data_IF_497599130697
#
_entry.id   IF_497599130697
#
_cell.length_a   1.000
_cell.length_b   1.000
_cell.length_c   1.000
_cell.angle_alpha   90.00
_cell.angle_beta   90.00
_cell.angle_gamma   90.00
#
_symmetry.space_group_name_H-M   'P 1'
#
loop_
_entity.id
_entity.type
_entity.pdbx_description
1 polymer ?
#
# COMPACT_ATOMS: atom_id res chain seq x y z
N UNK A 1 40.97 -8.75 5.05
CA UNK A 1 39.48 -8.67 5.68
C UNK A 1 39.20 -7.39 6.31
N UNK A 2 38.25 -6.56 5.16
CA UNK A 2 37.42 -5.34 5.77
C UNK A 2 35.98 -5.67 6.23
N UNK A 3 35.86 -5.31 6.95
CA UNK A 3 34.46 -5.86 7.51
C UNK A 3 33.63 -4.28 6.75
N UNK A 4 32.78 -4.93 6.13
CA UNK A 4 31.57 -4.00 5.62
C UNK A 4 30.59 -4.15 6.15
N UNK A 5 30.37 -2.93 6.75
CA UNK A 5 29.17 -2.15 7.47
C UNK A 5 27.92 -1.87 6.90
N UNK A 6 27.00 -2.66 7.36
CA UNK A 6 25.26 -3.09 6.97
C UNK A 6 25.19 -1.54 7.08
N UNK A 7 24.24 -0.94 6.22
CA UNK A 7 23.47 0.15 6.25
C UNK A 7 22.11 -0.21 7.50
N UNK A 8 22.53 0.87 8.32
CA UNK A 8 20.92 0.54 8.97
C UNK A 8 19.30 0.43 8.27
N UNK A 9 19.14 -0.73 8.21
CA UNK A 9 17.63 -0.81 7.73
C UNK A 9 16.86 0.30 8.57
N UNK A 10 15.75 1.42 8.43
CA UNK A 10 14.73 1.50 8.91
C UNK A 10 13.87 0.61 8.66
N UNK A 11 13.42 0.39 10.30
CA UNK A 11 12.96 -0.98 10.51
C UNK A 11 12.05 0.05 11.67
N UNK A 12 10.92 0.34 10.81
CA UNK A 12 9.65 1.14 11.59
C UNK A 12 9.37 -0.22 12.62
N UNK A 13 9.81 0.39 13.94
CA UNK A 13 9.25 -0.32 15.22
C UNK A 13 7.89 -0.16 15.29
N UNK A 14 7.07 -0.96 15.14
CA UNK A 14 5.42 -1.44 15.75
C UNK A 14 5.63 0.10 16.83
N UNK A 15 5.13 0.86 16.58
CA UNK A 15 4.44 2.25 17.46
C UNK A 15 3.14 2.06 17.67
N UNK A 16 2.18 2.61 18.78
CA UNK A 16 1.11 2.05 19.13
C UNK A 16 0.72 3.25 19.50
N UNK A 17 -0.19 4.11 18.73
CA UNK A 17 -1.29 5.10 18.85
C UNK A 17 -2.55 4.87 19.37
N UNK A 18 -3.30 5.56 20.70
CA UNK A 18 -4.39 5.49 21.34
C UNK A 18 -5.29 6.09 20.89
N UNK A 19 -6.05 6.25 19.16
CA UNK A 19 -7.73 7.58 19.24
C UNK A 19 -8.53 6.62 19.66
N UNK A 20 -9.22 7.51 20.31
CA UNK A 20 -10.79 7.48 20.51
C UNK A 20 -11.19 7.26 19.82
N UNK A 21 -12.05 5.80 19.43
CA UNK A 21 -12.58 5.63 18.06
C UNK A 21 -13.84 6.65 17.81
N UNK A 22 -14.97 7.16 18.23
CA UNK A 22 -15.94 8.30 18.47
C UNK A 22 -16.04 9.31 17.27
N UNK A 23 -14.48 9.89 17.36
CA UNK A 23 -14.96 11.21 16.05
C UNK A 23 -13.78 10.50 14.70
N UNK A 24 -13.49 9.55 14.54
CA UNK A 24 -12.66 9.25 13.92
C UNK A 24 -13.59 8.62 12.66
N UNK A 25 -14.43 7.75 12.79
CA UNK A 25 -15.54 7.32 12.36
C UNK A 25 -16.49 8.68 11.50
N UNK A 26 -16.53 9.65 12.30
CA UNK A 26 -17.54 10.56 11.50
C UNK A 26 -16.80 11.41 10.37
N UNK A 27 -15.55 11.62 10.70
CA UNK A 27 -15.04 12.51 9.42
C UNK A 27 -14.32 11.50 8.16
N UNK A 28 -14.31 10.07 8.68
CA UNK A 28 -14.09 9.20 7.23
C UNK A 28 -15.78 9.19 6.37
N UNK A 29 -16.29 10.59 5.84
CA UNK A 29 -17.47 9.85 5.04
C UNK A 29 -17.43 8.59 3.73
N UNK A 30 -17.81 7.79 4.40
CA UNK A 30 -18.29 6.50 3.35
C UNK A 30 -17.45 4.79 4.28
N UNK A 31 -17.37 4.83 5.22
CA UNK A 31 -17.78 3.81 5.90
C UNK A 31 -18.97 3.82 6.87
N UNK A 32 -19.52 2.60 5.97
CA UNK A 32 -20.74 2.20 6.95
C UNK A 32 -19.94 0.93 8.30
N UNK A 33 -19.39 1.75 9.20
CA UNK A 33 -19.04 0.75 10.12
C UNK A 33 -19.97 1.16 11.49
N UNK A 34 -20.67 0.51 11.76
CA UNK A 34 -22.38 0.15 12.87
C UNK A 34 -21.11 0.41 13.87
N UNK A 35 -21.51 0.97 15.50
CA UNK A 35 -20.52 1.15 16.21
C UNK A 35 -19.92 -0.12 17.21
N UNK A 36 -19.05 -0.47 16.87
CA UNK A 36 -18.54 -1.40 17.55
C UNK A 36 -17.82 -0.81 18.55
N UNK A 37 -18.30 -1.16 19.64
CA UNK A 37 -17.83 -0.72 21.19
C UNK A 37 -16.52 -0.82 21.59
N UNK A 38 -15.82 -1.49 21.19
CA UNK A 38 -14.49 -2.49 21.11
C UNK A 38 -13.16 -2.28 20.21
N UNK A 39 -13.00 -0.96 19.64
CA UNK A 39 -11.97 -0.49 18.28
C UNK A 39 -11.31 0.76 18.87
N UNK A 40 -10.49 0.70 19.54
CA UNK A 40 -10.35 1.48 20.57
C UNK A 40 -8.47 2.02 20.35
N UNK A 41 -7.61 1.12 19.51
CA UNK A 41 -6.60 1.26 18.71
C UNK A 41 -5.74 1.08 16.88
N UNK A 42 -5.24 1.85 16.83
CA UNK A 42 -4.43 2.48 15.39
C UNK A 42 -2.94 1.91 15.35
N UNK A 43 -2.18 1.12 14.25
CA UNK A 43 -1.17 0.81 13.99
C UNK A 43 -0.72 1.29 12.76
N UNK A 44 0.10 1.75 12.19
CA UNK A 44 0.50 1.80 11.51
C UNK A 44 1.73 0.74 10.39
N UNK A 45 1.65 -0.30 9.55
CA UNK A 45 1.62 -1.41 9.26
C UNK A 45 2.31 -0.59 8.26
N UNK A 46 3.83 -1.18 7.95
CA UNK A 46 4.39 -1.42 6.61
C UNK A 46 5.48 -2.42 6.63
N UNK A 47 5.84 -3.33 5.67
CA UNK A 47 6.19 -4.35 5.57
C UNK A 47 7.40 -4.03 5.28
N UNK A 48 8.93 -4.42 5.59
CA UNK A 48 9.85 -4.08 5.71
C UNK A 48 10.64 -4.20 4.05
N UNK A 49 9.79 -4.73 2.92
CA UNK A 49 10.15 -4.67 1.43
C UNK A 49 9.34 -3.46 0.54
N UNK A 50 8.81 -3.22 1.34
CA UNK A 50 7.91 -1.76 0.91
C UNK A 50 8.45 -0.14 1.80
N UNK A 51 8.37 0.64 0.89
CA UNK A 51 9.16 2.02 1.17
C UNK A 51 8.02 2.15 2.43
N UNK A 52 8.68 3.08 3.19
CA UNK A 52 8.01 3.50 4.50
C UNK A 52 7.06 4.32 4.25
N UNK A 53 6.25 5.04 2.75
CA UNK A 53 5.88 5.48 1.79
C UNK A 53 4.50 4.90 1.85
N UNK A 54 4.82 4.15 1.70
CA UNK A 54 3.41 2.44 1.94
C UNK A 54 2.64 2.23 3.00
N UNK A 55 3.13 2.98 3.90
CA UNK A 55 2.64 2.72 4.66
C UNK A 55 0.75 2.72 5.47
N UNK A 56 0.56 2.06 6.44
CA UNK A 56 -0.84 2.19 6.49
C UNK A 56 -1.07 1.62 7.61
N UNK A 57 -2.12 2.89 8.20
CA UNK A 57 -3.31 2.97 9.21
C UNK A 57 -4.13 1.51 9.51
N UNK A 58 -4.09 1.08 10.09
CA UNK A 58 -4.82 -0.48 10.30
C UNK A 58 -5.37 -0.11 11.61
N UNK A 59 -6.90 -0.72 11.70
CA UNK A 59 -7.54 -1.15 13.03
C UNK A 59 -7.14 -2.79 13.50
N UNK A 60 -6.84 -3.19 14.65
CA UNK A 60 -6.85 -4.46 15.14
C UNK A 60 -7.93 -4.91 16.23
N UNK A 61 -8.39 -5.57 16.29
CA UNK A 61 -9.23 -6.61 17.23
C UNK A 61 -8.64 -7.48 18.49
N UNK A 62 -8.65 -6.57 19.41
CA UNK A 62 -8.16 -7.07 20.50
C UNK A 62 -9.29 -7.15 21.90
N UNK A 63 -9.12 -8.40 22.67
CA UNK A 63 -10.34 -8.66 23.35
C UNK A 63 -10.60 -7.95 24.87
N UNK A 64 -9.25 -7.18 24.75
CA UNK A 64 -9.60 -6.02 26.11
C UNK A 64 -8.43 -4.61 25.56
N UNK A 65 -8.67 -3.80 26.05
CA UNK A 65 -7.79 -2.88 25.48
C UNK A 65 -6.36 -2.26 25.94
N UNK A 66 -5.99 -3.60 26.17
CA UNK A 66 -4.48 -3.60 26.77
C UNK A 66 -3.62 -4.00 24.90
N UNK A 67 -2.57 -2.65 25.04
CA UNK A 67 -1.52 -2.50 24.25
C UNK A 67 -0.37 -3.88 23.90
N UNK A 68 0.02 -4.51 25.08
CA UNK A 68 0.36 -5.56 24.28
C UNK A 68 -0.26 -6.85 23.26
N UNK A 69 -1.02 -6.55 23.91
CA UNK A 69 -1.82 -7.50 22.70
C UNK A 69 -2.41 -7.64 20.87
N UNK A 70 -1.84 -5.96 20.83
CA UNK A 70 -1.84 -5.72 19.63
C UNK A 70 -0.85 -6.48 18.19
N UNK A 71 0.23 -6.48 18.64
CA UNK A 71 1.02 -7.24 17.70
C UNK A 71 0.29 -8.68 17.29
N UNK A 72 -0.42 -9.86 18.40
CA UNK A 72 -0.64 -10.26 18.14
C UNK A 72 -2.25 -10.38 17.64
N UNK A 73 -3.36 -9.28 17.39
CA UNK A 73 -4.31 -9.02 16.66
C UNK A 73 -4.74 -9.04 15.98
N UNK A 74 -5.59 -9.64 15.05
CA UNK A 74 -6.37 -10.16 13.97
C UNK A 74 -6.59 -8.33 13.34
N UNK A 75 -6.07 -8.06 12.17
CA UNK A 75 -6.92 -7.13 11.68
C UNK A 75 -8.54 -7.33 11.46
N UNK A 76 -8.84 -5.74 11.56
CA UNK A 76 -10.54 -5.47 11.06
C UNK A 76 -10.57 -5.39 9.67
N UNK A 77 -11.18 -6.59 9.02
CA UNK A 77 -11.56 -7.25 7.70
C UNK A 77 -12.71 -6.36 7.32
N UNK A 78 -12.75 -5.81 6.16
CA UNK A 78 -13.98 -5.74 5.15
C UNK A 78 -14.17 -6.81 4.80
N UNK A 79 -16.06 -6.65 4.18
CA UNK A 79 -16.53 -7.57 3.71
C UNK A 79 -15.74 -8.79 2.92
N UNK A 80 -14.98 -8.14 1.55
CA UNK A 80 -13.92 -8.80 0.79
C UNK A 80 -12.78 -9.62 1.77
N UNK A 81 -12.57 -9.59 2.99
CA UNK A 81 -11.39 -10.26 3.63
C UNK A 81 -10.30 -9.31 3.64
N UNK A 82 -10.14 -8.19 2.97
CA UNK A 82 -9.09 -7.21 3.34
C UNK A 82 -9.20 -6.81 4.84
N UNK A 83 -7.84 -6.31 5.06
CA UNK A 83 -8.02 -5.47 6.13
C UNK A 83 -8.80 -4.01 5.62
N UNK A 84 -9.11 -3.70 6.64
CA UNK A 84 -9.51 -2.32 6.39
C UNK A 84 -8.16 -1.37 6.98
N UNK A 85 -7.98 -0.43 5.67
CA UNK A 85 -6.59 0.36 6.07
C UNK A 85 -6.97 1.98 5.33
N UNK A 86 -5.97 2.92 6.05
CA UNK A 86 -5.94 4.04 5.44
C UNK A 86 -4.47 4.22 5.25
N UNK A 87 -3.93 4.43 3.60
CA UNK A 87 -2.80 4.70 3.57
C UNK A 87 -2.11 6.18 4.30
N UNK A 88 -1.09 6.12 5.20
CA UNK A 88 -0.52 7.27 5.68
C UNK A 88 -0.41 8.39 4.86
N UNK A 89 -0.03 8.19 3.51
CA UNK A 89 0.04 9.29 2.49
C UNK A 89 -1.20 10.23 2.35
N UNK A 90 -2.72 9.65 2.67
CA UNK A 90 -4.16 9.81 2.61
C UNK A 90 -4.24 10.70 3.70
N UNK A 91 -3.65 10.44 5.25
CA UNK A 91 -3.76 10.72 6.29
C UNK A 91 -3.42 12.68 6.30
N UNK A 92 -2.30 12.82 6.06
CA UNK A 92 -1.67 13.91 5.45
C UNK A 92 -2.19 14.90 4.28
N UNK A 93 -3.05 14.21 2.86
CA UNK A 93 -3.28 15.16 2.60
C UNK A 93 -5.24 15.51 2.97
N UNK A 94 -5.68 14.83 4.26
CA UNK A 94 -6.66 15.01 4.68
C UNK A 94 -6.11 16.98 5.27
N UNK A 95 -7.15 17.63 5.09
CA UNK A 95 -6.91 19.00 5.82
C UNK A 95 -6.65 18.69 7.14
N UNK A 96 -6.91 17.46 7.32
CA UNK A 96 -7.73 16.86 9.12
C UNK A 96 -6.07 16.97 9.78
N UNK A 97 -5.06 18.05 9.88
CA UNK A 97 -3.83 17.71 10.59
C UNK A 97 -3.87 17.11 11.96
N UNK A 98 -4.93 17.11 12.58
CA UNK A 98 -5.14 16.26 13.72
C UNK A 98 -4.12 15.16 13.69
N UNK A 99 -4.53 13.86 12.54
CA UNK A 99 -3.67 13.04 12.56
C UNK A 99 -2.55 12.58 12.06
N UNK A 100 -2.29 13.86 11.53
CA UNK A 100 -0.79 14.02 11.04
C UNK A 100 0.12 14.56 12.12
N UNK A 101 -0.29 15.22 13.04
CA UNK A 101 0.30 15.82 14.57
C UNK A 101 0.26 14.46 15.23
N UNK A 102 -0.73 13.49 15.49
CA UNK A 102 -0.89 12.30 16.33
C UNK A 102 -0.11 11.42 16.37
N UNK A 103 0.18 11.08 14.64
CA UNK A 103 1.43 10.30 14.59
C UNK A 103 2.70 10.90 14.58
N UNK A 104 2.80 12.29 14.29
CA UNK A 104 3.91 12.51 14.91
C UNK A 104 4.54 12.62 15.83
N UNK A 105 3.54 13.00 16.80
CA UNK A 105 3.58 13.05 18.17
C UNK A 105 3.95 11.87 18.92
N UNK A 106 3.32 10.56 18.66
CA UNK A 106 3.66 9.41 19.36
C UNK A 106 5.10 8.96 18.27
N UNK A 107 5.36 9.69 17.55
CA UNK A 107 7.03 8.46 16.62
C UNK A 107 6.57 7.66 15.29
N UNK A 108 5.12 7.61 15.25
CA UNK A 108 5.06 6.66 14.05
C UNK A 108 5.56 6.90 12.93
N UNK A 109 5.51 8.16 12.65
CA UNK A 109 5.91 9.08 11.34
C UNK A 109 6.64 9.90 11.63
N UNK A 110 7.96 10.23 10.87
CA UNK A 110 8.98 11.27 10.77
C UNK A 110 8.60 12.39 10.46
N UNK A 111 9.08 13.55 10.98
CA UNK A 111 9.04 15.03 9.87
C UNK A 111 9.43 15.19 8.89
N UNK A 112 10.35 13.94 8.79
CA UNK A 112 11.29 13.87 6.82
C UNK A 112 10.44 13.03 6.21
N UNK A 113 9.88 12.00 6.72
CA UNK A 113 8.93 11.31 6.07
C UNK A 113 7.59 12.29 5.09
N UNK A 114 6.92 13.06 6.20
CA UNK A 114 6.05 13.97 5.54
C UNK A 114 6.50 15.03 4.93
N UNK A 115 7.89 15.89 5.29
CA UNK A 115 8.11 16.23 4.22
C UNK A 115 8.66 16.32 2.77
N UNK A 116 8.75 14.82 2.63
CA UNK A 116 9.62 14.10 1.38
C UNK A 116 8.55 14.20 -0.09
N UNK A 117 9.60 14.03 -0.92
CA UNK A 117 8.58 14.51 -2.27
C UNK A 117 7.66 13.54 -2.69
N UNK A 118 7.92 12.49 -1.99
CA UNK A 118 6.13 11.23 -2.25
C UNK A 118 4.75 12.42 -1.51
N UNK A 119 4.95 12.66 -0.46
CA UNK A 119 3.72 12.77 0.06
C UNK A 119 3.73 14.63 -0.50
N UNK A 120 4.43 15.25 -1.01
CA UNK A 120 4.40 16.69 -1.75
C UNK A 120 3.21 16.39 -2.77
N UNK A 121 3.66 15.60 -3.83
CA UNK A 121 3.41 15.05 -4.80
C UNK A 121 1.50 14.44 -4.44
N UNK A 122 1.89 13.52 -3.75
CA UNK A 122 0.64 12.80 -3.20
C UNK A 122 -0.67 13.85 -3.38
N UNK A 123 -0.71 15.12 -2.27
CA UNK A 123 -1.00 16.20 -1.99
C UNK A 123 -1.11 17.06 -2.91
N UNK A 124 -0.11 17.33 -3.91
CA UNK A 124 -0.36 18.17 -5.12
C UNK A 124 -1.48 17.77 -5.84
N UNK A 125 -1.02 16.43 -6.20
CA UNK A 125 -2.30 15.74 -6.92
C UNK A 125 -3.66 15.19 -6.77
N UNK A 126 -3.95 15.09 -5.48
CA UNK A 126 -5.12 15.24 -4.67
C UNK A 126 -5.72 13.55 -5.19
N UNK A 127 -4.37 12.20 -4.69
CA UNK A 127 -4.60 11.30 -4.91
C UNK A 127 -5.46 10.60 -3.92
N UNK A 128 -6.06 9.46 -4.84
CA UNK A 128 -7.20 8.81 -4.06
C UNK A 128 -6.78 7.34 -3.19
N UNK A 129 -7.69 7.05 -2.47
CA UNK A 129 -7.69 5.84 -1.38
C UNK A 129 -6.38 5.09 -1.73
N UNK A 130 -7.00 4.39 -3.00
CA UNK A 130 -6.18 3.49 -3.62
C UNK A 130 -5.22 3.39 -4.66
N UNK A 131 -4.93 5.22 -4.91
CA UNK A 131 -3.51 5.33 -5.81
C UNK A 131 -2.18 5.02 -4.84
N UNK A 132 -1.75 4.18 -6.04
CA UNK A 132 -0.01 4.15 -5.90
C UNK A 132 0.64 5.04 -6.29
N UNK A 133 1.94 5.81 -5.88
CA UNK A 133 2.62 6.67 -5.91
C UNK A 133 3.52 5.86 -6.40
N UNK A 134 4.69 5.85 -7.59
CA UNK A 134 5.59 5.24 -8.40
C UNK A 134 6.61 6.26 -8.52
N UNK A 135 7.73 5.93 -8.52
CA UNK A 135 8.67 6.65 -8.75
C UNK A 135 10.04 5.99 -9.40
N UNK A 136 10.23 4.53 -9.26
CA UNK A 136 10.91 4.11 -10.01
C UNK A 136 10.15 2.77 -10.35
N UNK A 137 10.73 1.85 -11.26
CA UNK A 137 10.27 0.44 -11.38
C UNK A 137 10.88 -0.72 -10.76
N UNK A 138 11.23 0.03 -9.47
CA UNK A 138 12.04 -1.07 -8.50
C UNK A 138 11.17 -0.84 -7.02
N UNK A 139 9.79 0.00 -7.36
CA UNK A 139 9.45 0.24 -6.29
C UNK A 139 8.52 -0.86 -6.38
N UNK A 140 8.33 -1.28 -5.14
CA UNK A 140 7.44 -2.16 -5.00
C UNK A 140 6.12 -1.65 -4.34
N UNK A 141 5.17 -2.17 -4.66
CA UNK A 141 3.66 -1.45 -3.87
C UNK A 141 2.72 -2.16 -3.68
N UNK A 142 1.94 -2.31 -2.44
CA UNK A 142 0.65 -2.96 -2.34
C UNK A 142 -0.43 -3.01 -3.04
N UNK A 143 -0.75 -4.09 -3.30
CA UNK A 143 -1.83 -4.25 -4.15
C UNK A 143 -2.78 -5.60 -3.29
N UNK A 144 -4.28 -5.27 -3.56
CA UNK A 144 -5.03 -6.68 -3.45
C UNK A 144 -6.03 -7.13 -4.69
N UNK A 145 -5.39 -8.68 -4.85
CA UNK A 145 -5.89 -9.62 -5.96
C UNK A 145 -6.94 -10.22 -4.96
N UNK A 146 -8.01 -10.77 -5.88
CA UNK A 146 -8.40 -10.67 -7.56
C UNK A 146 -8.48 -8.76 -7.62
N UNK A 147 -8.51 -7.78 -8.68
CA UNK A 147 -8.68 -6.57 -8.86
C UNK A 147 -9.29 -5.89 -10.11
N UNK A 148 -10.02 -5.58 -10.72
CA UNK A 148 -10.37 -5.38 -11.92
C UNK A 148 -8.71 -4.78 -12.17
N UNK A 149 -9.00 -3.19 -11.36
CA UNK A 149 -7.82 -2.15 -11.92
C UNK A 149 -7.45 -1.59 -10.80
N UNK A 150 -6.02 -1.07 -11.12
CA UNK A 150 -5.21 -0.75 -10.45
C UNK A 150 -5.22 0.79 -11.02
N UNK A 151 -4.86 2.26 -10.28
CA UNK A 151 -5.14 3.13 -10.47
C UNK A 151 -3.11 3.44 -10.06
N UNK A 152 -2.25 3.65 -11.10
CA UNK A 152 -0.79 4.12 -10.89
C UNK A 152 -0.53 5.28 -11.03
N UNK A 153 -0.40 6.06 -9.96
CA UNK A 153 0.39 7.56 -10.41
C UNK A 153 1.96 7.63 -10.46
N UNK A 154 2.41 7.83 -11.69
CA UNK A 154 4.35 7.39 -12.23
C UNK A 154 4.75 8.85 -12.19
N UNK A 155 5.48 9.14 -11.14
CA UNK A 155 6.42 10.67 -11.32
C UNK A 155 7.35 10.41 -12.40
N UNK A 156 7.30 11.49 -12.78
CA UNK A 156 8.04 11.93 -14.56
C UNK A 156 8.51 13.64 -13.82
N UNK A 157 9.39 13.78 -14.69
CA UNK A 157 9.98 14.87 -14.59
C UNK A 157 9.05 16.42 -15.01
N UNK A 158 7.60 16.13 -15.42
CA UNK A 158 6.81 17.01 -15.56
C UNK A 158 5.80 17.22 -14.35
N UNK A 159 5.87 16.17 -13.59
CA UNK A 159 4.81 16.17 -12.19
C UNK A 159 4.64 15.15 -12.71
N UNK A 160 2.89 14.71 -12.33
CA UNK A 160 2.51 13.11 -12.17
C UNK A 160 1.52 12.91 -13.48
N UNK A 161 2.10 11.52 -13.63
CA UNK A 161 1.05 10.75 -14.53
C UNK A 161 0.41 9.92 -14.09
N UNK A 162 -0.94 9.90 -14.66
CA UNK A 162 -1.94 8.46 -14.35
C UNK A 162 -2.07 7.71 -15.18
N UNK A 163 -1.74 6.19 -14.32
CA UNK A 163 -1.74 4.97 -15.33
C UNK A 163 -3.12 4.28 -14.67
N UNK A 164 -4.17 3.52 -15.34
CA UNK A 164 -4.85 3.01 -14.87
C UNK A 164 -4.13 1.41 -15.90
N UNK A 165 -3.72 0.20 -14.53
CA UNK A 165 -3.74 -0.93 -14.78
C UNK A 165 -5.08 -1.54 -15.00
N UNK A 166 -6.02 -2.25 -16.35
CA UNK A 166 -6.48 -3.07 -16.47
C UNK A 166 -5.87 -4.90 -16.17
N UNK A 167 -5.93 -5.12 -14.96
CA UNK A 167 -5.59 -6.62 -14.34
C UNK A 167 -6.10 -7.72 -15.11
N UNK A 168 -7.20 -7.58 -15.44
CA UNK A 168 -7.83 -8.79 -16.34
C UNK A 168 -8.59 -9.88 -15.46
N UNK A 169 -8.05 -11.05 -15.94
CA UNK A 169 -8.61 -12.63 -15.24
C UNK A 169 -7.82 -12.66 -14.24
N UNK A 170 -8.01 -13.43 -13.19
CA UNK A 170 -7.77 -13.46 -12.08
C UNK A 170 -7.48 -14.92 -11.88
N UNK A 171 -8.08 -15.41 -12.56
CA UNK A 171 -8.54 -17.08 -12.13
C UNK A 171 -6.85 -17.57 -11.66
N UNK A 172 -5.91 -17.35 -11.90
CA UNK A 172 -4.98 -18.43 -11.44
C UNK A 172 -5.05 -18.04 -9.32
N UNK A 173 -5.38 -16.81 -9.04
CA UNK A 173 -5.42 -16.80 -7.24
C UNK A 173 -6.75 -17.45 -7.11
N UNK A 174 -7.56 -17.74 -7.81
CA UNK A 174 -8.83 -18.63 -7.35
C UNK A 174 -8.13 -20.52 -7.64
N UNK A 175 -7.82 -20.57 -8.75
CA UNK A 175 -7.36 -21.88 -9.44
C UNK A 175 -5.91 -22.35 -8.26
N UNK A 176 -4.99 -21.49 -7.90
CA UNK A 176 -3.76 -21.92 -6.47
C UNK A 176 -4.62 -22.08 -5.69
N UNK A 177 -5.79 -21.59 -5.00
CA UNK A 177 -7.23 -21.81 -4.09
C UNK A 177 -6.26 -20.54 -2.90
N UNK A 178 -5.24 -19.78 -3.37
CA UNK A 178 -4.76 -18.45 -2.76
C UNK A 178 -5.91 -18.12 -1.72
N UNK A 179 -7.39 -17.58 -2.07
CA UNK A 179 -8.42 -17.45 -1.70
C UNK A 179 -9.89 -17.69 -1.77
N UNK A 180 -10.61 -17.63 -0.90
CA UNK A 180 -12.01 -18.17 -1.13
C UNK A 180 -12.41 -17.02 -1.79
N UNK A 181 -13.78 -18.05 -2.71
CA UNK A 181 -14.35 -17.09 -3.39
C UNK A 181 -15.38 -16.02 -2.79
N UNK A 182 -14.89 -14.74 -3.79
CA UNK A 182 -15.04 -13.32 -3.53
C UNK A 182 -14.64 -12.64 -2.04
N UNK A 183 -13.51 -13.49 -1.91
CA UNK A 183 -12.78 -12.68 -0.73
C UNK A 183 -11.31 -12.06 -1.57
N UNK A 184 -10.18 -11.43 -1.24
CA UNK A 184 -8.75 -10.83 -1.83
C UNK A 184 -7.76 -10.97 -0.87
N UNK A 185 -6.60 -11.35 -1.47
CA UNK A 185 -5.28 -11.48 -0.96
C UNK A 185 -4.21 -10.27 -0.77
N UNK A 186 -3.71 -10.00 -0.31
CA UNK A 186 -2.74 -9.07 -0.57
C UNK A 186 -1.49 -9.32 -0.86
N UNK A 187 -1.10 -8.16 -1.71
CA UNK A 187 0.32 -8.37 -2.55
C UNK A 187 1.27 -7.69 -2.43
N UNK A 188 2.35 -7.48 -2.66
CA UNK A 188 3.23 -6.81 -2.82
C UNK A 188 3.74 -7.12 -4.57
N UNK A 189 3.60 -5.72 -5.53
CA UNK A 189 3.88 -5.81 -6.67
C UNK A 189 4.92 -4.61 -7.29
N UNK A 190 5.77 -5.44 -8.61
CA UNK A 190 7.05 -4.36 -9.13
C UNK A 190 6.23 -4.39 -10.31
N UNK A 191 6.14 -3.38 -11.23
CA UNK A 191 6.25 -2.99 -12.54
C UNK A 191 7.40 -3.70 -13.45
N UNK A 192 7.25 -4.11 -14.23
CA UNK A 192 8.81 -4.82 -15.18
C UNK A 192 7.42 -4.14 -16.72
N UNK A 193 8.46 -4.41 -17.41
CA UNK A 193 8.56 -3.67 -18.82
C UNK A 193 8.89 -5.14 -19.34
N UNK A 194 7.96 -5.14 -20.38
CA UNK A 194 8.22 -6.51 -21.19
C UNK A 194 8.11 -5.87 -22.97
N UNK A 195 8.38 -6.61 -24.22
CA UNK A 195 8.38 -6.19 -25.55
C UNK A 195 6.85 -7.26 -25.85
N UNK A 196 5.84 -5.96 -26.18
CA UNK A 196 5.16 -7.10 -27.32
C UNK A 196 4.88 -6.54 -28.93
N UNK A 197 5.48 -7.13 -29.42
CA UNK A 197 5.69 -6.98 -30.77
C UNK A 197 6.44 -5.98 -31.12
N UNK A 198 7.33 -5.15 -30.51
CA UNK A 198 8.34 -4.16 -31.03
C UNK A 198 7.51 -2.98 -30.07
N UNK A 199 6.25 -3.47 -29.35
CA UNK A 199 6.03 -2.20 -28.63
C UNK A 199 5.72 -2.85 -26.93
N UNK A 200 6.72 -1.73 -26.09
CA UNK A 200 6.79 -1.53 -24.46
C UNK A 200 5.52 -1.57 -24.02
N UNK A 201 5.36 -2.74 -23.39
CA UNK A 201 4.17 -2.78 -21.88
C UNK A 201 4.30 -3.08 -20.63
N UNK A 202 3.59 -3.15 -20.03
CA UNK A 202 3.60 -2.85 -18.50
C UNK A 202 3.04 -4.32 -18.14
N UNK A 203 4.17 -5.06 -17.07
CA UNK A 203 3.50 -6.36 -16.48
C UNK A 203 3.70 -5.98 -14.74
N UNK A 204 3.32 -6.88 -14.25
CA UNK A 204 2.95 -6.87 -12.69
C UNK A 204 3.96 -8.08 -12.38
N UNK A 205 4.81 -8.12 -12.00
CA UNK A 205 5.28 -9.02 -11.16
C UNK A 205 5.22 -8.86 -9.37
N UNK A 206 4.75 -10.19 -9.03
CA UNK A 206 3.75 -10.74 -8.05
C UNK A 206 5.51 -11.24 -7.01
N UNK A 207 6.23 -10.17 -6.00
CA UNK A 207 6.88 -10.64 -5.64
C UNK A 207 6.75 -11.21 -4.02
N UNK A 208 5.54 -10.93 -3.68
CA UNK A 208 4.88 -11.69 -2.24
C UNK A 208 3.70 -11.76 -2.05
N UNK A 209 3.07 -12.74 -1.82
CA UNK A 209 1.65 -12.92 -1.52
C UNK A 209 1.57 -13.03 0.05
N UNK A 210 0.36 -12.73 0.69
CA UNK A 210 -0.06 -13.11 1.51
C UNK A 210 -1.59 -13.15 1.70
N UNK A 211 -2.20 -14.12 3.07
CA UNK A 211 -3.10 -14.83 3.20
C UNK A 211 -4.08 -13.41 3.79
N UNK A 212 -5.41 -13.63 4.38
CA UNK A 212 -5.71 -12.25 5.22
C UNK A 212 -5.32 -12.88 6.48
N UNK A 213 -5.05 -13.88 6.78
CA UNK A 213 -4.25 -13.68 8.32
C UNK A 213 -3.04 -13.42 8.40
N UNK A 214 -2.05 -13.15 7.34
CA UNK A 214 -0.93 -12.43 7.40
C UNK A 214 0.08 -13.25 6.89
N UNK A 215 0.13 -14.50 7.01
CA UNK A 215 0.82 -15.27 6.14
C UNK A 215 0.94 -15.44 4.83
N UNK A 216 2.64 -15.81 4.53
CA UNK A 216 3.08 -15.56 3.65
C UNK A 216 3.12 -16.58 2.60
N UNK A 217 2.54 -16.86 1.47
CA UNK A 217 2.13 -17.52 0.22
C UNK A 217 3.61 -17.87 -0.36
N UNK A 218 4.43 -19.01 -0.71
CA UNK A 218 5.42 -19.79 -1.09
C UNK A 218 5.21 -20.10 -2.49
N UNK A 219 5.35 -19.35 -3.49
CA UNK A 219 5.13 -19.44 -5.01
C UNK A 219 5.50 -18.98 -5.64
N UNK A 220 5.83 -19.52 -7.05
CA UNK A 220 5.98 -18.96 -8.27
C UNK A 220 5.28 -17.99 -8.82
N UNK A 221 4.79 -17.26 -8.73
CA UNK A 221 3.57 -16.39 -8.62
C UNK A 221 4.11 -15.59 -10.30
N UNK A 222 2.86 -16.04 -10.85
CA UNK A 222 2.53 -15.52 -12.49
C UNK A 222 2.82 -14.00 -12.91
N UNK A 223 3.98 -13.95 -13.91
CA UNK A 223 3.79 -12.49 -14.32
C UNK A 223 2.41 -12.23 -14.88
N UNK A 224 1.85 -11.04 -14.36
CA UNK A 224 0.47 -10.80 -15.25
C UNK A 224 0.88 -9.44 -15.76
N UNK A 225 0.98 -9.98 -17.36
CA UNK A 225 1.46 -8.90 -18.62
C UNK A 225 0.13 -7.90 -19.05
N UNK A 226 0.30 -7.03 -19.13
CA UNK A 226 -0.79 -5.76 -19.65
C UNK A 226 -0.86 -5.25 -20.58
N UNK A 227 -1.92 -5.12 -21.64
CA UNK A 227 -2.05 -4.31 -22.90
C UNK A 227 -0.98 -2.89 -23.09
N UNK A 228 -0.40 -2.53 -23.72
CA UNK A 228 0.17 -1.79 -24.15
C UNK A 228 -0.30 -0.40 -23.42
N UNK A 229 -0.01 0.93 -23.14
CA UNK A 229 -0.91 2.09 -22.83
C UNK A 229 0.28 3.43 -23.15
N UNK A 230 -0.18 4.41 -23.70
CA UNK A 230 0.46 5.59 -24.25
C UNK A 230 0.90 6.14 -23.05
N UNK A 231 0.00 6.29 -22.42
CA UNK A 231 1.23 6.73 -21.27
C UNK A 231 2.02 6.24 -20.00
N UNK A 232 2.10 4.54 -20.17
CA UNK A 232 3.21 3.89 -19.89
C UNK A 232 3.98 4.15 -20.65
N UNK A 233 4.23 4.15 -21.98
CA UNK A 233 5.25 4.49 -22.74
C UNK A 233 5.52 5.50 -22.98
N UNK A 234 5.21 6.72 -22.83
CA UNK A 234 5.81 8.07 -22.55
C UNK A 234 6.60 7.98 -21.36
N UNK A 235 6.03 7.23 -20.44
CA UNK A 235 6.53 7.47 -18.62
C UNK A 235 8.23 6.61 -18.67
N UNK A 236 7.93 5.79 -19.59
CA UNK A 236 9.12 4.19 -19.31
C UNK A 236 9.89 5.20 -20.41
N UNK A 237 10.30 5.74 -21.03
CA UNK A 237 10.60 5.95 -22.51
C UNK A 237 11.39 7.79 -21.35
N UNK A 238 10.78 8.14 -20.57
CA UNK A 238 11.57 9.38 -19.65
C UNK A 238 12.07 9.16 -18.52
N UNK A 239 11.92 7.92 -18.17
CA UNK A 239 12.83 7.47 -17.05
C UNK A 239 14.01 6.56 -17.13
N UNK A 240 13.95 5.72 -18.27
CA UNK A 240 14.90 4.81 -18.70
C UNK A 240 15.93 5.60 -19.63
N UNK A 241 15.62 7.03 -20.19
CA UNK A 241 16.83 8.00 -20.62
C UNK A 241 17.66 8.39 -19.38
N UNK A 242 17.66 8.27 -17.98
CA UNK A 242 17.98 8.44 -17.04
C UNK A 242 19.08 7.46 -16.52
N UNK A 243 18.87 6.07 -16.82
CA UNK A 243 19.33 4.91 -16.29
C UNK A 243 20.49 4.75 -16.80
#
# INVERSE_FOLDING_TARGET
MTSVTSPESCQLVPSKLRLKGSGMLHSIKGAYLSPIKLLDFIIIKTHPDLPTTAGQLRFRLTPTSNPSLFESGPDLLKPNGTPWAISVARLFGLQDAYYAHRLLEDGLVTKDLISSEYFRLYQKHRLQLHSVLIESLEDAFSLYLPCWSQALHMVTPRGVERIRLRLGDHSWVEDLKLVEPGKQVYTHAQLQVYDLKGQLAPALRVVRMFSPSGEEFVSDFPLIKLGPSKGFQSWYLQVAKKS
#
